data_IF_501100165455
#
_entry.id   IF_501100165455
#
_cell.length_a   1.000
_cell.length_b   1.000
_cell.length_c   1.000
_cell.angle_alpha   90.00
_cell.angle_beta   90.00
_cell.angle_gamma   90.00
#
_symmetry.space_group_name_H-M   'P 1'
#
loop_
_entity.id
_entity.type
_entity.pdbx_description
1 polymer ?
#
# COMPACT_ATOMS: atom_id res chain seq x y z
N UNK A 1 -49.68 -4.32 -24.18
CA UNK A 1 -49.33 -4.94 -22.99
C UNK A 1 -47.74 -5.09 -22.46
N UNK A 2 -46.85 -4.72 -24.44
CA UNK A 2 -45.25 -4.91 -24.12
C UNK A 2 -44.78 -3.74 -24.18
N UNK A 3 -45.56 -2.74 -24.39
CA UNK A 3 -44.92 -1.15 -24.24
C UNK A 3 -44.68 -0.34 -22.89
N UNK A 4 -46.06 -1.07 -21.86
CA UNK A 4 -45.35 -0.30 -20.15
C UNK A 4 -44.16 -0.88 -19.65
N UNK A 5 -43.86 -2.29 -19.86
CA UNK A 5 -42.56 -3.10 -19.21
C UNK A 5 -40.91 -2.24 -19.70
N UNK A 6 -41.28 -1.52 -20.92
CA UNK A 6 -40.03 -1.62 -21.25
C UNK A 6 -39.44 -0.30 -20.83
N UNK A 7 -40.95 0.66 -21.03
CA UNK A 7 -40.70 2.24 -19.98
C UNK A 7 -40.02 2.07 -18.68
N UNK A 8 -40.86 1.25 -17.91
CA UNK A 8 -40.59 0.90 -16.62
C UNK A 8 -38.97 0.15 -15.88
N UNK A 9 -38.60 -0.41 -16.99
CA UNK A 9 -37.14 -1.05 -16.88
C UNK A 9 -36.07 -0.04 -16.96
N UNK A 10 -36.15 0.54 -18.47
CA UNK A 10 -35.24 1.74 -18.39
C UNK A 10 -35.39 2.89 -17.39
N UNK A 11 -36.26 3.35 -16.72
CA UNK A 11 -36.54 4.32 -15.91
C UNK A 11 -36.02 3.65 -14.75
N UNK A 12 -35.72 2.60 -14.00
CA UNK A 12 -35.46 1.63 -13.03
C UNK A 12 -33.69 1.61 -13.70
N UNK A 13 -33.30 1.62 -14.42
CA UNK A 13 -31.98 1.24 -14.50
C UNK A 13 -31.41 2.79 -15.16
N UNK A 14 -31.96 3.35 -15.38
CA UNK A 14 -31.32 5.64 -15.24
C UNK A 14 -31.38 5.62 -14.10
N UNK A 15 -32.24 5.53 -12.61
CA UNK A 15 -32.17 5.66 -11.47
C UNK A 15 -31.47 5.14 -10.44
N UNK A 16 -31.24 3.56 -10.77
CA UNK A 16 -30.29 3.41 -10.23
C UNK A 16 -28.55 3.59 -10.33
N UNK A 17 -28.70 4.09 -11.79
CA UNK A 17 -27.21 4.24 -12.05
C UNK A 17 -27.04 5.99 -11.57
N UNK A 18 -28.20 6.95 -11.55
CA UNK A 18 -27.69 8.02 -11.16
C UNK A 18 -27.30 8.44 -9.59
N UNK A 19 -28.51 7.17 -8.66
CA UNK A 19 -27.90 6.79 -7.52
C UNK A 19 -26.39 6.41 -7.53
N UNK A 20 -25.74 6.01 -8.26
CA UNK A 20 -24.66 5.24 -8.06
C UNK A 20 -23.64 6.35 -8.68
N UNK A 21 -23.61 7.39 -9.06
CA UNK A 21 -22.92 8.50 -9.68
C UNK A 21 -23.42 9.42 -7.85
N UNK A 22 -23.82 9.79 -7.66
CA UNK A 22 -23.72 10.64 -6.28
C UNK A 22 -23.19 10.20 -5.26
N UNK A 23 -22.75 8.79 -4.82
CA UNK A 23 -22.05 8.15 -4.13
C UNK A 23 -20.95 8.75 -4.19
N UNK A 24 -20.37 9.91 -2.70
CA UNK A 24 -19.24 10.64 -2.98
C UNK A 24 -18.04 9.55 -1.74
N UNK A 25 -17.25 9.05 -2.79
CA UNK A 25 -16.05 8.18 -2.60
C UNK A 25 -15.69 8.51 -0.84
N UNK A 26 -15.64 8.39 0.10
CA UNK A 26 -15.05 8.41 1.18
C UNK A 26 -13.40 9.12 0.45
N UNK A 27 -13.02 10.05 1.01
CA UNK A 27 -11.90 10.43 1.21
C UNK A 27 -11.06 10.74 2.73
N UNK A 28 -9.90 10.25 2.40
CA UNK A 28 -9.16 9.60 3.68
C UNK A 28 -8.02 10.64 3.90
N UNK A 29 -7.37 11.18 4.78
CA UNK A 29 -5.97 11.67 4.84
C UNK A 29 -5.63 10.96 5.68
N UNK A 30 -4.83 10.37 4.96
CA UNK A 30 -3.51 9.25 5.08
C UNK A 30 -1.69 10.24 5.41
N UNK A 31 -1.44 9.70 6.67
CA UNK A 31 0.30 10.21 7.14
C UNK A 31 0.74 9.03 6.52
N UNK A 32 2.03 9.07 5.92
CA UNK A 32 2.91 8.59 6.17
C UNK A 32 4.16 8.60 6.98
N UNK A 33 4.71 8.00 7.59
CA UNK A 33 5.67 7.89 8.85
C UNK A 33 6.49 6.70 8.56
N UNK A 34 7.53 7.40 8.87
CA UNK A 34 9.19 6.36 8.93
C UNK A 34 9.97 6.98 9.80
N UNK A 35 11.10 6.54 9.89
CA UNK A 35 12.32 6.80 11.22
C UNK A 35 12.94 8.38 10.63
N UNK A 36 12.17 8.78 9.25
CA UNK A 36 13.01 10.13 8.72
C UNK A 36 12.06 11.48 9.97
N UNK A 37 10.62 11.04 10.38
CA UNK A 37 9.76 12.28 10.78
C UNK A 37 10.09 11.84 12.83
N UNK A 38 11.00 11.03 13.40
CA UNK A 38 11.61 11.12 14.98
C UNK A 38 10.73 9.90 15.40
N UNK A 39 10.47 11.15 16.18
CA UNK A 39 9.72 10.74 17.69
C UNK A 39 8.33 11.88 17.20
N UNK A 40 7.16 10.80 16.98
CA UNK A 40 6.08 11.13 16.42
C UNK A 40 5.46 11.82 18.29
N UNK A 41 4.36 12.63 18.14
CA UNK A 41 3.80 12.84 19.48
C UNK A 41 2.18 12.57 18.71
N UNK A 42 1.83 10.74 18.90
CA UNK A 42 0.59 10.41 18.77
C UNK A 42 -0.33 10.82 19.09
N UNK A 43 -0.46 11.55 20.32
CA UNK A 43 -1.45 11.79 21.00
C UNK A 43 -2.15 13.59 20.62
N UNK A 44 -0.88 14.36 19.98
CA UNK A 44 -1.21 15.23 19.41
C UNK A 44 -1.22 14.85 17.64
N UNK A 45 -0.97 13.93 17.67
CA UNK A 45 -1.61 13.54 15.56
C UNK A 45 -3.23 13.44 15.95
N UNK A 46 -4.06 12.63 16.53
CA UNK A 46 -5.24 11.73 16.99
C UNK A 46 -5.89 13.19 17.23
N UNK A 47 -5.41 13.88 18.29
CA UNK A 47 -6.40 15.17 18.81
C UNK A 47 -6.35 15.77 17.91
N UNK A 48 -5.61 16.53 16.29
CA UNK A 48 -5.48 17.58 15.31
C UNK A 48 -6.88 17.19 14.43
N UNK A 49 -7.43 16.01 14.74
CA UNK A 49 -8.50 15.42 13.75
C UNK A 49 -7.92 15.68 12.25
N UNK A 50 -6.83 15.96 12.04
CA UNK A 50 -6.56 15.55 10.52
C UNK A 50 -6.00 14.48 10.00
N UNK A 51 -5.54 13.53 10.57
CA UNK A 51 -5.64 12.36 10.32
C UNK A 51 -6.47 11.16 10.77
N UNK A 52 -6.79 10.57 9.51
CA UNK A 52 -7.97 9.18 9.10
C UNK A 52 -7.28 8.00 9.78
N UNK A 53 -6.07 8.07 8.82
CA UNK A 53 -4.92 6.73 8.93
C UNK A 53 -3.62 6.71 9.06
N UNK A 54 -3.03 5.96 8.65
CA UNK A 54 -1.35 5.99 8.83
C UNK A 54 -0.86 4.57 8.00
N UNK A 55 -0.13 4.88 7.19
CA UNK A 55 0.82 4.09 6.54
C UNK A 55 2.04 4.22 7.33
N UNK A 56 2.39 3.35 8.13
CA UNK A 56 4.07 3.01 8.41
C UNK A 56 4.79 2.15 7.50
N UNK A 57 6.11 2.73 7.18
CA UNK A 57 7.43 2.31 6.73
C UNK A 57 7.48 0.71 7.44
N UNK A 58 7.93 0.00 6.55
CA UNK A 58 8.43 -1.44 7.20
C UNK A 58 9.78 -1.46 6.70
N UNK A 59 9.72 -2.40 5.78
CA UNK A 59 11.39 -2.60 5.31
C UNK A 59 12.12 -1.74 4.15
N UNK A 60 13.13 -1.89 4.39
CA UNK A 60 13.73 -1.12 2.78
C UNK A 60 15.28 -1.35 3.42
N UNK A 61 15.97 -1.08 2.64
CA UNK A 61 17.32 -1.34 2.06
C UNK A 61 18.90 -0.23 2.63
N UNK A 62 19.14 -0.65 3.36
CA UNK A 62 20.11 0.41 3.81
C UNK A 62 21.48 0.21 4.50
N UNK A 63 22.79 -0.35 3.93
CA UNK A 63 23.73 -1.11 4.76
C UNK A 63 24.11 -0.75 6.13
N UNK A 64 24.16 0.85 6.84
CA UNK A 64 24.00 1.56 7.51
C UNK A 64 23.12 1.21 8.33
N UNK A 65 21.86 1.02 8.50
CA UNK A 65 21.40 0.01 9.55
C UNK A 65 20.90 -0.68 9.18
N UNK A 66 20.92 -2.12 8.67
CA UNK A 66 21.62 -3.10 8.60
C UNK A 66 22.16 -4.01 8.82
N UNK A 67 22.16 -5.29 9.46
CA UNK A 67 23.42 -5.79 9.93
C UNK A 67 23.44 -7.14 8.33
N UNK A 68 22.85 -7.01 7.91
CA UNK A 68 22.30 -8.29 6.99
C UNK A 68 23.57 -7.65 5.79
N UNK A 69 23.96 -8.58 5.27
CA UNK A 69 24.46 -8.65 3.53
C UNK A 69 24.13 -7.66 2.58
N UNK A 70 23.08 -8.72 3.05
CA UNK A 70 21.55 -7.75 1.29
C UNK A 70 21.20 -6.08 1.92
N UNK A 71 21.77 -5.58 2.94
CA UNK A 71 21.35 -4.55 3.57
C UNK A 71 20.05 -4.12 3.61
N UNK A 72 19.23 -5.17 4.43
CA UNK A 72 17.69 -5.06 4.48
C UNK A 72 17.82 -5.08 5.72
N UNK A 73 16.71 -3.88 6.62
CA UNK A 73 16.27 -3.47 7.32
C UNK A 73 14.73 -3.13 7.82
N UNK A 74 14.55 -3.25 9.15
CA UNK A 74 13.12 -3.27 9.68
C UNK A 74 13.19 -1.38 9.96
N UNK A 75 12.60 -0.62 9.75
CA UNK A 75 12.11 0.64 10.17
C UNK A 75 12.56 0.82 11.31
N UNK A 76 13.79 1.59 12.31
CA UNK A 76 13.74 1.49 13.93
C UNK A 76 12.51 1.90 14.29
N UNK A 77 11.80 2.76 13.82
CA UNK A 77 10.57 3.50 14.19
C UNK A 77 9.34 3.07 14.42
N UNK A 78 9.11 1.68 13.60
CA UNK A 78 8.04 0.80 13.29
C UNK A 78 7.50 0.59 13.97
N UNK A 79 8.26 -0.52 15.09
CA UNK A 79 7.62 -1.32 16.37
C UNK A 79 6.89 -0.04 17.22
N UNK A 80 7.81 0.85 17.67
CA UNK A 80 6.83 2.23 18.41
C UNK A 80 5.94 2.73 17.74
N UNK A 81 6.00 3.06 16.43
CA UNK A 81 4.89 3.74 15.72
C UNK A 81 3.40 2.75 16.03
N UNK A 82 3.42 1.75 15.27
CA UNK A 82 2.61 0.95 15.12
C UNK A 82 1.70 0.37 16.34
N UNK A 83 2.71 0.55 17.62
CA UNK A 83 1.91 0.44 19.05
C UNK A 83 1.23 1.67 19.71
N UNK A 84 2.27 2.96 19.02
CA UNK A 84 1.03 4.46 19.82
C UNK A 84 0.09 4.29 18.78
N UNK A 85 0.32 4.15 17.24
CA UNK A 85 -1.14 4.01 16.55
C UNK A 85 -2.23 3.44 16.75
N UNK A 86 -1.89 1.95 17.55
CA UNK A 86 -3.44 1.35 18.03
C UNK A 86 -3.48 2.11 19.33
N UNK A 87 -2.48 2.56 20.52
CA UNK A 87 -2.87 3.15 21.69
C UNK A 87 -3.88 3.81 21.45
N UNK A 88 -3.71 5.19 20.36
CA UNK A 88 -4.24 6.16 20.23
C UNK A 88 -5.62 5.75 19.29
N UNK A 89 -5.59 4.50 18.59
CA UNK A 89 -7.15 4.39 17.60
C UNK A 89 -6.94 5.22 16.54
N UNK A 90 -6.13 5.04 15.98
CA UNK A 90 -5.74 5.43 14.52
C UNK A 90 -5.57 4.15 13.74
N UNK A 91 -6.59 3.71 12.69
CA UNK A 91 -5.89 2.86 11.67
C UNK A 91 -4.45 2.96 10.85
N UNK A 92 -4.04 1.56 11.00
CA UNK A 92 -3.00 1.45 10.51
C UNK A 92 -2.68 0.27 9.19
N UNK A 93 -1.92 1.08 8.09
CA UNK A 93 -1.51 0.14 7.16
C UNK A 93 -0.12 0.12 7.14
N UNK A 94 0.70 -0.37 6.03
CA UNK A 94 2.44 -0.36 5.83
C UNK A 94 2.72 -0.56 4.70
N UNK A 95 4.25 0.10 4.54
CA UNK A 95 4.46 0.02 2.95
C UNK A 95 5.94 -0.80 3.26
N UNK A 96 6.42 -1.28 2.31
CA UNK A 96 8.36 -1.54 2.10
C UNK A 96 8.42 -0.68 0.54
N UNK A 97 9.52 -0.09 0.65
CA UNK A 97 10.46 0.66 0.03
C UNK A 97 10.99 -0.75 -0.70
N UNK A 98 10.79 -0.94 -2.33
CA UNK A 98 11.16 -2.16 -2.95
C UNK A 98 12.29 -1.55 -3.62
N UNK A 99 14.03 -2.41 -3.21
CA UNK A 99 14.75 -2.27 -4.51
C UNK A 99 15.05 -3.70 -4.99
N UNK A 100 14.10 -4.40 -5.09
CA UNK A 100 13.94 -5.67 -6.00
C UNK A 100 13.81 -5.35 -7.28
N UNK A 101 15.18 -5.96 -8.11
CA UNK A 101 15.53 -6.72 -9.56
C UNK A 101 15.29 -7.72 -9.87
N UNK A 102 15.35 -8.30 -9.19
CA UNK A 102 14.89 -10.23 -9.22
C UNK A 102 14.02 -10.70 -8.57
N UNK A 103 13.52 -11.58 -8.84
CA UNK A 103 12.69 -12.53 -7.78
C UNK A 103 13.64 -12.74 -6.64
N UNK A 104 14.61 -13.25 -6.70
CA UNK A 104 15.12 -13.92 -4.94
C UNK A 104 15.35 -12.81 -4.41
N UNK A 105 15.63 -11.50 -4.88
CA UNK A 105 15.35 -9.74 -3.88
C UNK A 105 13.98 -9.89 -3.47
N UNK A 106 12.89 -9.94 -4.27
CA UNK A 106 11.56 -9.39 -4.16
C UNK A 106 11.15 -10.60 -2.77
N UNK A 107 11.29 -12.01 -2.87
CA UNK A 107 11.72 -12.87 -1.60
C UNK A 107 12.08 -12.70 -0.48
N UNK A 108 13.29 -12.05 -0.28
CA UNK A 108 14.00 -11.39 0.67
C UNK A 108 13.48 -10.59 1.27
N UNK A 109 12.98 -9.36 0.66
CA UNK A 109 12.08 -8.67 1.28
C UNK A 109 11.09 -8.60 1.70
N UNK A 110 10.38 -9.77 1.16
CA UNK A 110 9.06 -10.25 1.68
C UNK A 110 8.79 -10.99 2.82
N UNK A 111 10.51 -11.62 2.70
CA UNK A 111 10.56 -12.36 4.32
C UNK A 111 10.79 -11.57 5.49
N UNK A 112 11.43 -10.58 5.02
CA UNK A 112 11.84 -9.41 6.39
C UNK A 112 10.27 -8.62 6.70
N UNK A 113 9.43 -8.50 5.91
CA UNK A 113 8.51 -7.86 6.05
C UNK A 113 7.20 -8.51 6.59
N UNK A 114 7.36 -10.00 6.22
CA UNK A 114 6.40 -11.11 6.63
C UNK A 114 6.97 -11.34 7.90
N UNK A 115 7.73 -11.19 8.72
CA UNK A 115 8.69 -11.21 10.11
C UNK A 115 7.97 -9.88 11.06
N UNK A 116 7.98 -8.63 10.13
CA UNK A 116 7.52 -7.41 10.90
C UNK A 116 6.51 -7.57 11.16
N UNK A 117 5.37 -8.08 10.27
CA UNK A 117 4.13 -8.24 10.17
C UNK A 117 3.50 -9.15 11.06
N UNK A 118 4.21 -9.96 11.81
CA UNK A 118 3.82 -11.57 12.26
C UNK A 118 3.08 -11.18 13.86
N UNK A 119 2.13 -11.53 14.26
CA UNK A 119 1.71 -11.13 15.57
C UNK A 119 0.88 -9.43 15.26
N UNK A 120 0.64 -8.90 14.41
CA UNK A 120 -0.04 -7.49 14.33
C UNK A 120 -1.30 -7.33 13.38
N UNK A 121 -2.27 -6.71 13.68
CA UNK A 121 -3.75 -6.31 13.38
C UNK A 121 -3.32 -5.34 12.12
N UNK A 122 -3.92 -5.37 10.63
CA UNK A 122 -3.64 -4.03 9.84
C UNK A 122 -5.32 -3.66 9.68
N UNK A 123 -5.65 -2.27 9.92
CA UNK A 123 -7.11 -2.11 9.07
C UNK A 123 -6.81 -1.51 8.02
N UNK A 124 -5.83 -1.20 7.41
CA UNK A 124 -5.59 -0.48 6.16
C UNK A 124 -4.41 -1.13 5.52
N UNK A 125 -4.41 -0.97 4.04
CA UNK A 125 -3.45 -1.83 3.25
C UNK A 125 -1.91 -2.29 3.31
N UNK A 126 -1.35 -2.81 3.00
CA UNK A 126 0.11 -3.56 2.69
C UNK A 126 0.22 -2.80 1.31
N UNK A 127 0.79 -1.69 1.24
CA UNK A 127 1.78 -1.19 0.49
C UNK A 127 3.43 -1.84 -0.04
N UNK A 128 3.61 -1.82 -1.45
CA UNK A 128 4.74 -2.57 -1.83
C UNK A 128 4.74 -0.95 -3.14
N UNK A 129 5.75 -0.20 -2.54
CA UNK A 129 6.24 1.28 -2.93
C UNK A 129 7.24 0.84 -3.90
N UNK A 130 7.12 1.43 -4.93
CA UNK A 130 7.60 1.22 -6.10
C UNK A 130 7.86 2.63 -7.15
N UNK A 131 9.13 2.79 -6.67
CA UNK A 131 9.62 4.03 -7.33
C UNK A 131 11.11 4.11 -7.34
N UNK A 132 11.76 3.29 -6.94
CA UNK A 132 13.19 3.81 -7.45
C UNK A 132 13.95 3.31 -8.47
N UNK A 133 15.23 4.62 -8.39
CA UNK A 133 15.83 4.46 -9.71
C UNK A 133 16.62 3.06 -10.00
N UNK A 134 16.36 1.85 -9.37
CA UNK A 134 17.50 0.29 -9.80
C UNK A 134 16.21 0.65 -10.34
N UNK A 135 15.04 0.21 -10.54
CA UNK A 135 14.23 -0.34 -11.06
C UNK A 135 14.10 -0.09 -12.33
N UNK A 136 14.36 1.21 -13.16
CA UNK A 136 14.53 1.89 -14.02
C UNK A 136 15.32 0.61 -14.80
N UNK A 137 16.17 -0.04 -14.35
CA UNK A 137 17.24 -1.20 -15.34
C UNK A 137 16.28 -2.27 -15.94
N UNK A 138 15.07 -2.74 -15.22
CA UNK A 138 14.63 -3.66 -15.89
C UNK A 138 13.35 -3.66 -16.64
N UNK A 139 13.35 -3.83 -17.82
CA UNK A 139 12.19 -3.62 -18.87
C UNK A 139 10.80 -3.68 -18.84
N UNK A 140 10.06 -2.63 -18.83
CA UNK A 140 8.55 -2.71 -18.73
C UNK A 140 7.90 -4.13 -18.23
N UNK A 141 8.39 -5.18 -19.34
CA UNK A 141 7.42 -6.65 -18.90
C UNK A 141 7.91 -7.09 -17.43
N UNK A 142 9.16 -7.38 -17.34
CA UNK A 142 10.13 -7.97 -16.46
C UNK A 142 9.58 -7.34 -14.81
N UNK A 143 9.47 -5.51 -15.25
CA UNK A 143 8.96 -5.01 -13.71
C UNK A 143 7.70 -5.00 -13.52
N UNK A 144 6.91 -5.49 -14.37
CA UNK A 144 5.95 -5.92 -14.16
C UNK A 144 5.24 -6.86 -13.92
N UNK A 145 5.44 -7.83 -13.97
CA UNK A 145 5.72 -9.68 -13.59
C UNK A 145 6.33 -9.42 -12.21
N UNK A 146 7.11 -8.79 -11.87
CA UNK A 146 8.00 -8.24 -10.79
C UNK A 146 7.40 -8.06 -9.63
N UNK A 147 6.38 -6.62 -9.85
CA UNK A 147 5.62 -6.10 -9.01
C UNK A 147 4.05 -7.38 -8.91
N UNK A 148 3.77 -7.46 -9.62
CA UNK A 148 1.92 -8.48 -9.83
C UNK A 148 2.78 -9.65 -8.91
N UNK A 149 3.82 -9.97 -8.82
CA UNK A 149 4.17 -11.17 -7.89
C UNK A 149 4.44 -10.87 -6.72
N UNK A 150 5.10 -9.73 -6.57
CA UNK A 150 4.67 -9.24 -4.95
C UNK A 150 3.63 -8.84 -4.20
N UNK A 151 2.56 -8.11 -5.15
CA UNK A 151 1.49 -8.00 -4.96
C UNK A 151 0.46 -8.88 -4.47
N UNK A 152 0.64 -10.21 -5.52
CA UNK A 152 -0.08 -11.72 -5.25
C UNK A 152 0.74 -12.68 -3.91
N UNK A 153 2.03 -12.25 -3.92
CA UNK A 153 2.38 -12.81 -2.33
C UNK A 153 1.84 -12.20 -1.13
N UNK A 154 1.47 -10.92 -1.20
CA UNK A 154 0.90 -10.33 -0.47
C UNK A 154 -0.37 -10.72 0.14
N UNK A 155 -1.24 -10.66 -1.11
CA UNK A 155 -2.48 -11.33 -1.12
C UNK A 155 -2.77 -12.81 -0.44
N UNK A 156 -1.98 -13.69 -0.60
CA UNK A 156 -1.30 -15.39 -0.05
C UNK A 156 -1.77 -14.93 0.97
N UNK A 157 -0.97 -14.05 1.73
CA UNK A 157 -1.08 -13.60 3.33
C UNK A 157 -2.41 -13.00 4.11
N UNK A 158 -3.62 -12.94 3.17
CA UNK A 158 -4.94 -12.35 3.29
C UNK A 158 -5.00 -10.81 4.13
N UNK A 159 -4.00 -10.19 3.61
CA UNK A 159 -4.15 -8.93 3.49
C UNK A 159 -4.56 -8.29 2.24
N UNK A 160 -4.61 -6.76 2.03
CA UNK A 160 -5.12 -6.29 1.40
C UNK A 160 -3.45 -5.65 0.83
N UNK A 161 -3.36 -5.85 -0.29
CA UNK A 161 -2.03 -5.33 -1.34
C UNK A 161 -2.30 -3.91 -1.85
N UNK A 162 -2.08 -3.44 -1.99
CA UNK A 162 -1.84 -1.63 -2.70
C UNK A 162 -0.06 -1.47 -3.20
N UNK A 163 -0.34 -1.28 -4.51
CA UNK A 163 1.16 -0.70 -5.30
C UNK A 163 1.09 1.14 -4.86
N UNK A 164 1.67 1.31 -4.24
CA UNK A 164 2.34 2.48 -4.36
C UNK A 164 3.34 3.18 -5.51
N UNK A 165 3.45 3.91 -6.31
CA UNK A 165 4.21 4.62 -7.30
C UNK A 165 3.46 6.03 -7.61
N UNK A 166 4.78 6.47 -8.36
CA UNK A 166 4.64 7.95 -9.18
C UNK A 166 4.05 7.56 -9.98
N UNK A 167 3.17 8.65 -10.65
CA UNK A 167 2.51 8.96 -11.93
C UNK A 167 3.13 8.55 -12.95
N UNK A 168 4.49 9.14 -13.22
CA UNK A 168 5.52 9.04 -14.41
C UNK A 168 5.36 7.04 -14.31
N UNK A 169 6.07 7.11 -13.24
CA UNK A 169 6.43 5.65 -13.25
C UNK A 169 5.22 4.36 -13.85
N UNK A 170 3.94 4.73 -13.30
CA UNK A 170 3.37 4.02 -13.60
C UNK A 170 2.73 4.01 -15.03
N UNK A 171 3.04 5.23 -15.46
CA UNK A 171 2.24 5.56 -16.81
C UNK A 171 3.66 4.66 -18.03
N UNK A 172 5.16 5.10 -18.04
CA UNK A 172 6.38 4.30 -18.34
C UNK A 172 6.83 3.20 -18.30
N UNK A 173 6.92 2.44 -17.02
CA UNK A 173 7.62 1.98 -16.20
C UNK A 173 6.85 0.57 -15.85
N UNK A 174 5.26 0.73 -15.85
CA UNK A 174 4.75 -0.46 -15.12
C UNK A 174 3.54 -0.57 -16.76
N UNK A 175 3.00 -2.14 -16.60
CA UNK A 175 1.68 -1.92 -17.51
C UNK A 175 0.59 -2.64 -16.53
N UNK A 176 0.11 -1.59 -16.13
CA UNK A 176 -1.10 -1.13 -15.03
C UNK A 176 -2.22 -2.21 -15.40
N UNK A 177 -2.44 -2.62 -16.82
CA UNK A 177 -3.49 -3.10 -17.11
C UNK A 177 -3.30 -4.65 -16.71
N UNK A 178 -1.93 -4.75 -16.45
CA UNK A 178 -1.53 -6.68 -15.89
C UNK A 178 -1.23 -6.70 -14.28
N UNK A 179 -1.47 -5.38 -13.92
CA UNK A 179 -1.54 -5.76 -12.19
C UNK A 179 -2.93 -5.97 -11.84
N UNK A 180 -3.22 -7.01 -10.79
CA UNK A 180 -4.33 -7.14 -10.04
C UNK A 180 -4.57 -6.88 -9.03
#
# INVERSE_FOLDING_TARGET
>A
RETVQSENEVSFQMESAARVATVKKPVFNMMDAARYQGNIDWDTVKASGKVDCVLLKTVSTNSKFSKRKDGLYIDPTFERNYAECKRVGLPVGVYYYTYATTKAMADAELAVLKTALAGKTFEMPVCVDVEDNKLVKLNKGSLTALVDYELRTLESWSVYALLYTGLNFSLTRLNMAKLK
#
